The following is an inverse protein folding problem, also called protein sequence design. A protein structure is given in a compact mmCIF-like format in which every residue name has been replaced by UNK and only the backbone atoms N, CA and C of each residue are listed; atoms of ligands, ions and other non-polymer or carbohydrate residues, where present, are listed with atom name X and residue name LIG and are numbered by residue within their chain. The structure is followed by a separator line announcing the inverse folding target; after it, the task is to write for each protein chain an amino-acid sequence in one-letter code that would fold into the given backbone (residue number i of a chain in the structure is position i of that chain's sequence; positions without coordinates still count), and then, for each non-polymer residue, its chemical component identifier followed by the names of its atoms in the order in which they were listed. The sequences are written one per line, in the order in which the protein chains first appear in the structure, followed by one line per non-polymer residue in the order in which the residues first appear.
data_IF_520336513700
#
_entry.id   IF_520336513700
#
_cell.length_a   1.000
_cell.length_b   1.000
_cell.length_c   1.000
_cell.angle_alpha   90.00
_cell.angle_beta   90.00
_cell.angle_gamma   90.00
#
_symmetry.space_group_name_H-M   'P 1'
#
loop_
_entity.id
_entity.type
_entity.pdbx_description
1 polymer ?
#
# COMPACT_ATOMS: atom_id res chain seq x y z
N UNK A 1 6.40 -14.59 23.97
CA UNK A 1 5.63 -13.86 23.62
C UNK A 1 4.83 -12.60 24.37
N UNK A 2 4.75 -11.89 24.35
CA UNK A 2 4.11 -10.27 25.29
C UNK A 2 2.85 -10.85 25.73
N UNK A 3 2.56 -10.73 26.81
CA UNK A 3 0.96 -10.88 27.35
C UNK A 3 0.01 -9.84 26.70
N UNK A 4 -0.14 -8.89 26.12
CA UNK A 4 -0.08 -8.33 24.63
C UNK A 4 -0.86 -9.51 23.88
N UNK A 5 0.59 -9.46 23.62
CA UNK A 5 0.05 -10.66 22.05
C UNK A 5 -0.95 -12.16 22.23
N UNK A 6 -0.40 -12.54 23.34
CA UNK A 6 -0.90 -13.63 24.33
C UNK A 6 -2.36 -13.47 24.46
N UNK A 7 -2.99 -12.45 24.79
CA UNK A 7 -4.06 -11.74 24.96
C UNK A 7 -5.07 -11.86 24.00
N UNK A 8 -4.33 -11.41 22.97
CA UNK A 8 -4.62 -11.21 21.43
C UNK A 8 -4.98 -12.11 20.58
N UNK A 9 -4.23 -13.10 20.83
CA UNK A 9 -4.37 -14.46 20.09
C UNK A 9 -5.09 -15.54 21.04
N UNK A 10 -5.78 -15.12 21.84
CA UNK A 10 -6.76 -16.04 22.93
C UNK A 10 -8.29 -15.44 22.21
N UNK A 11 -8.09 -14.03 22.17
CA UNK A 11 -9.34 -13.68 22.00
C UNK A 11 -9.91 -13.70 20.75
N UNK A 12 -8.46 -13.97 19.65
CA UNK A 12 -8.56 -14.08 18.13
C UNK A 12 -8.99 -15.94 18.01
N UNK A 13 -8.82 -16.48 18.45
CA UNK A 13 -9.02 -17.72 18.29
C UNK A 13 -10.65 -18.19 18.68
N UNK A 14 -11.24 -17.45 19.58
CA UNK A 14 -12.30 -17.50 20.66
C UNK A 14 -13.29 -16.08 19.64
N UNK A 15 -13.25 -15.56 18.46
CA UNK A 15 -13.79 -14.44 18.13
C UNK A 15 -15.44 -14.76 18.32
N UNK A 16 -15.80 -13.59 18.56
CA UNK A 16 -17.57 -13.28 18.71
C UNK A 16 -17.96 -14.23 19.77
N UNK A 17 -17.06 -14.63 20.81
CA UNK A 17 -17.10 -15.40 22.79
C UNK A 17 -16.31 -13.96 23.08
N UNK A 18 -17.13 -14.11 24.41
CA UNK A 18 -16.69 -13.47 25.52
C UNK A 18 -16.13 -14.23 26.54
N UNK A 19 -14.77 -13.82 26.94
CA UNK A 19 -14.18 -14.81 27.48
C UNK A 19 -13.58 -13.32 28.99
N UNK A 20 -13.88 -14.05 30.48
CA UNK A 20 -13.44 -13.22 31.43
C UNK A 20 -12.62 -12.65 31.33
N UNK A 21 -11.83 -11.48 31.95
CA UNK A 21 -10.57 -11.41 32.63
C UNK A 21 -9.85 -12.01 33.48
N UNK A 22 -10.92 -13.06 34.43
CA UNK A 22 -10.48 -14.01 35.52
C UNK A 22 -10.41 -15.06 34.50
N UNK A 23 -10.45 -15.54 33.44
CA UNK A 23 -10.40 -17.15 32.47
C UNK A 23 -9.13 -16.81 31.92
N UNK A 24 -9.03 -15.29 31.15
CA UNK A 24 -7.74 -14.88 30.03
C UNK A 24 -6.50 -14.64 31.13
N UNK A 25 -6.81 -14.62 32.42
CA UNK A 25 -5.55 -14.74 33.75
C UNK A 25 -5.46 -15.99 33.83
N UNK A 26 -6.14 -17.28 33.96
CA UNK A 26 -6.15 -18.03 34.41
C UNK A 26 -5.56 -18.96 33.21
N UNK A 27 -6.12 -18.46 32.19
CA UNK A 27 -5.71 -19.30 30.65
C UNK A 27 -3.67 -18.91 30.57
N UNK A 28 -3.68 -17.83 31.09
CA UNK A 28 -2.21 -17.21 30.14
C UNK A 28 -1.49 -17.58 31.28
N UNK A 29 -1.83 -17.60 32.36
CA UNK A 29 -0.41 -17.32 34.13
C UNK A 29 -0.37 -16.40 34.09
N UNK A 30 -1.57 -15.37 33.74
CA UNK A 30 -1.01 -14.05 34.33
C UNK A 30 -2.19 -13.37 35.51
N UNK A 31 -1.90 -12.10 36.57
CA UNK A 31 -2.26 -11.12 37.03
C UNK A 31 -3.73 -10.73 35.96
N UNK A 32 -5.12 -10.81 36.57
CA UNK A 32 -6.10 -9.68 35.60
C UNK A 32 -5.61 -8.54 35.92
N UNK A 33 -4.89 -8.07 36.61
CA UNK A 33 -4.60 -6.48 36.50
C UNK A 33 -3.85 -6.36 35.39
N UNK A 34 -2.70 -7.61 34.67
CA UNK A 34 -2.17 -7.58 33.48
C UNK A 34 -2.77 -7.45 32.34
N UNK A 35 -3.76 -8.24 32.46
CA UNK A 35 -4.93 -8.54 30.90
C UNK A 35 -5.61 -7.54 31.02
N UNK A 36 -5.95 -6.56 31.99
CA UNK A 36 -6.65 -5.45 31.42
C UNK A 36 -5.96 -4.25 31.12
N UNK A 37 -4.29 -4.24 31.53
CA UNK A 37 -3.50 -3.39 31.06
C UNK A 37 -3.23 -3.88 29.66
N UNK A 38 -3.36 -5.32 29.36
CA UNK A 38 -3.07 -5.71 27.71
C UNK A 38 -4.10 -5.13 27.22
N UNK A 39 -5.46 -5.30 27.50
CA UNK A 39 -6.67 -4.97 26.79
C UNK A 39 -6.30 -3.91 26.57
N UNK A 40 -6.45 -2.74 27.16
CA UNK A 40 -6.40 -1.02 27.20
C UNK A 40 -5.32 -0.78 26.49
N UNK A 41 -4.03 -1.61 26.08
CA UNK A 41 -3.28 -0.99 24.68
C UNK A 41 -3.21 -1.25 23.62
N UNK A 42 -4.09 -3.01 23.93
CA UNK A 42 -4.62 -3.24 22.82
C UNK A 42 -5.72 -2.39 21.89
N UNK A 43 -6.85 -2.27 22.18
CA UNK A 43 -7.69 -1.03 22.09
C UNK A 43 -7.11 0.52 21.89
N UNK A 44 -5.86 0.78 22.62
CA UNK A 44 -5.50 1.98 22.17
C UNK A 44 -4.80 2.55 20.82
N UNK A 45 -4.04 0.66 20.72
CA UNK A 45 -3.52 0.39 19.31
C UNK A 45 -4.71 0.38 18.29
N UNK A 46 -6.44 0.36 18.29
CA UNK A 46 -7.43 0.60 17.91
C UNK A 46 -7.75 -1.01 17.98
N UNK A 47 -7.29 -1.97 18.49
CA UNK A 47 -7.72 -3.36 18.05
C UNK A 47 -9.34 -3.24 18.28
N UNK A 48 -10.18 -3.73 17.78
CA UNK A 48 -11.85 -3.06 18.34
C UNK A 48 -12.21 -4.80 19.28
N UNK A 49 -11.49 -4.07 20.22
CA UNK A 49 -11.93 -5.37 21.18
C UNK A 49 -13.03 -4.64 21.73
N UNK A 50 -14.62 -5.68 21.74
CA UNK A 50 -15.62 -5.19 22.48
C UNK A 50 -15.68 -5.49 24.11
N UNK A 51 -15.78 -5.17 25.19
CA UNK A 51 -15.85 -4.68 26.69
C UNK A 51 -16.95 -4.70 27.40
N UNK A 52 -17.69 -5.84 28.18
CA UNK A 52 -18.81 -5.54 28.54
C UNK A 52 -18.55 -5.97 29.51
N UNK A 53 -19.39 -5.62 30.78
CA UNK A 53 -19.23 -5.37 32.63
C UNK A 53 -19.85 -6.90 32.66
N UNK A 54 -19.39 -7.96 33.46
CA UNK A 54 -19.85 -8.88 34.24
C UNK A 54 -19.83 -10.37 32.50
N UNK A 55 -19.59 -9.67 31.66
CA UNK A 55 -19.11 -10.78 30.56
C UNK A 55 -17.59 -10.49 30.17
N UNK A 56 -16.75 -10.25 30.29
CA UNK A 56 -15.28 -10.01 29.12
C UNK A 56 -15.09 -9.27 28.46
N UNK A 57 -14.73 -9.67 27.52
CA UNK A 57 -13.47 -9.11 26.50
C UNK A 57 -14.09 -10.23 25.24
N UNK A 58 -14.45 -9.71 24.13
CA UNK A 58 -14.49 -10.20 22.63
C UNK A 58 -14.04 -9.65 21.55
N UNK A 59 -13.47 -10.41 20.90
CA UNK A 59 -13.12 -9.44 19.44
C UNK A 59 -14.41 -10.04 18.48
N UNK A 60 -14.83 -9.39 18.20
CA UNK A 60 -16.12 -9.70 17.02
C UNK A 60 -15.53 -10.62 15.90
N UNK A 61 -16.72 -10.94 15.23
CA UNK A 61 -16.30 -11.95 14.03
C UNK A 61 -15.75 -11.32 13.14
N UNK A 62 -15.89 -10.29 12.41
CA UNK A 62 -15.31 -9.48 11.36
C UNK A 62 -14.29 -9.08 11.77
N UNK A 63 -13.96 -8.41 13.05
CA UNK A 63 -12.59 -8.09 13.76
C UNK A 63 -11.76 -8.11 12.19
N UNK A 64 -11.06 -6.99 12.02
CA UNK A 64 -9.95 -7.18 11.10
C UNK A 64 -8.69 -6.45 11.55
N UNK A 65 -8.13 -7.36 11.89
CA UNK A 65 -6.66 -7.34 13.05
C UNK A 65 -5.39 -6.42 12.39
N UNK A 66 -5.42 -4.91 12.09
CA UNK A 66 -3.77 -4.31 11.42
C UNK A 66 -3.30 -4.05 12.76
N UNK A 67 -2.09 -4.47 13.15
CA UNK A 67 -1.31 -4.47 13.92
C UNK A 67 -0.06 -5.12 13.40
N UNK A 68 1.38 -4.74 13.84
CA UNK A 68 2.45 -5.49 13.42
C UNK A 68 3.01 -6.71 14.01
N UNK A 69 2.10 -7.29 14.96
CA UNK A 69 2.64 -8.25 15.26
C UNK A 69 1.62 -9.34 14.01
N UNK A 70 0.41 -8.97 13.67
CA UNK A 70 -0.09 -10.03 13.00
C UNK A 70 0.37 -9.81 11.18
N UNK A 71 0.92 -8.49 11.04
CA UNK A 71 1.55 -8.61 9.84
C UNK A 71 2.87 -9.56 10.33
N UNK A 72 3.68 -9.48 11.17
CA UNK A 72 5.09 -10.11 11.48
C UNK A 72 5.01 -11.54 11.18
N UNK A 73 3.70 -11.85 11.67
CA UNK A 73 3.26 -13.16 11.67
C UNK A 73 3.17 -13.98 10.23
N UNK A 74 2.86 -13.61 9.27
CA UNK A 74 2.56 -13.66 8.28
C UNK A 74 3.75 -13.86 6.93
N UNK A 75 5.17 -12.79 7.38
CA UNK A 75 6.18 -12.16 6.71
C UNK A 75 7.04 -13.55 6.47
N UNK A 76 7.77 -13.53 5.38
CA UNK A 76 9.10 -14.79 5.56
C UNK A 76 10.18 -13.93 5.97
N UNK A 77 10.35 -15.47 6.73
CA UNK A 77 11.66 -14.94 7.80
C UNK A 77 12.84 -13.96 7.37
N UNK A 78 13.41 -14.10 6.01
CA UNK A 78 14.30 -13.00 5.31
C UNK A 78 13.71 -11.50 5.51
N UNK A 79 12.27 -11.11 5.22
CA UNK A 79 12.06 -10.25 5.24
C UNK A 79 11.52 -9.80 6.65
N UNK A 80 10.96 -10.56 7.57
CA UNK A 80 10.69 -10.18 9.41
C UNK A 80 11.86 -9.98 9.55
N UNK A 81 12.68 -10.35 9.44
CA UNK A 81 14.56 -9.40 9.87
C UNK A 81 14.97 -8.57 9.30
N UNK A 82 14.32 -8.35 8.07
CA UNK A 82 14.98 -6.90 7.39
C UNK A 82 13.81 -5.61 7.77
N UNK A 83 12.45 -5.89 8.46
CA UNK A 83 11.55 -4.48 8.48
C UNK A 83 11.78 -4.16 9.68
N UNK A 84 11.17 -2.88 10.14
CA UNK A 84 10.64 -2.81 11.75
C UNK A 84 9.25 -2.49 11.22
N UNK A 85 8.28 -2.34 11.69
CA UNK A 85 6.56 -2.40 11.63
C UNK A 85 6.19 -1.15 12.52
N UNK A 86 5.88 -0.70 12.16
CA UNK A 86 5.10 0.63 12.92
C UNK A 86 3.53 0.90 12.22
N UNK A 87 2.35 0.75 13.73
CA UNK A 87 1.10 0.63 13.23
C UNK A 87 0.66 2.02 14.31
N UNK A 88 0.14 2.35 13.23
CA UNK A 88 -0.67 3.91 14.03
C UNK A 88 -2.10 3.90 13.39
N UNK A 89 -3.18 4.43 14.81
CA UNK A 89 -4.27 4.82 14.17
C UNK A 89 -4.65 5.75 13.11
N UNK A 90 -4.29 6.74 13.14
CA UNK A 90 -4.06 8.08 12.46
C UNK A 90 -2.84 9.44 12.55
N UNK A 91 -2.66 9.69 11.37
CA UNK A 91 -1.62 10.77 11.16
C UNK A 91 -2.24 11.52 9.87
N UNK A 92 -1.19 12.65 9.55
CA UNK A 92 -1.74 13.58 8.07
C UNK A 92 -1.08 12.35 7.53
N UNK A 93 0.26 11.97 6.55
CA UNK A 93 0.55 11.09 6.17
C UNK A 93 1.51 9.94 6.23
N UNK A 94 1.48 8.79 5.87
CA UNK A 94 2.47 7.73 5.89
C UNK A 94 3.66 8.47 5.51
N UNK A 95 4.10 9.18 4.68
CA UNK A 95 4.97 9.08 3.58
C UNK A 95 5.74 10.58 4.21
N UNK A 96 5.01 11.35 4.75
CA UNK A 96 5.68 12.60 5.47
C UNK A 96 6.04 12.24 6.79
N UNK A 97 5.67 11.03 7.53
CA UNK A 97 6.21 11.18 8.83
C UNK A 97 7.35 10.29 8.40
N UNK A 98 7.66 8.95 7.66
CA UNK A 98 8.69 8.81 7.20
C UNK A 98 10.21 9.05 6.72
N UNK A 99 9.51 10.38 5.96
CA UNK A 99 10.51 11.21 5.18
C UNK A 99 11.31 11.90 6.72
N UNK A 100 10.51 12.27 7.25
CA UNK A 100 11.20 12.98 8.99
C UNK A 100 12.16 11.85 9.68
N UNK A 101 11.92 10.58 9.84
CA UNK A 101 12.65 9.69 9.92
C UNK A 101 13.65 9.61 9.50
N UNK A 102 13.47 9.66 8.05
CA UNK A 102 14.58 9.82 6.78
C UNK A 102 15.95 10.21 7.46
N UNK A 103 15.21 11.49 7.28
CA UNK A 103 16.04 12.70 7.83
C UNK A 103 17.41 12.49 9.09
N UNK A 104 16.49 12.30 10.17
CA UNK A 104 16.48 11.75 11.24
C UNK A 104 17.96 10.45 11.42
N UNK A 105 17.69 10.34 10.37
CA UNK A 105 18.87 8.81 10.43
C UNK A 105 18.32 7.32 10.23
N UNK A 106 17.17 7.19 10.43
CA UNK A 106 16.25 6.06 10.33
C UNK A 106 17.25 4.69 9.19
N UNK A 107 17.16 3.64 10.10
CA UNK A 107 17.65 2.65 9.05
C UNK A 107 16.55 2.15 7.60
N UNK A 108 16.81 1.46 6.34
CA UNK A 108 16.23 1.14 5.44
C UNK A 108 15.47 -0.25 6.49
N UNK A 109 14.47 -0.24 5.75
CA UNK A 109 13.52 -1.31 6.46
C UNK A 109 12.24 -0.47 7.24
N UNK A 110 12.61 0.67 7.71
CA UNK A 110 11.12 0.97 8.40
C UNK A 110 9.85 1.02 7.57
N UNK A 111 8.77 0.52 8.23
CA UNK A 111 8.01 0.29 7.88
C UNK A 111 6.62 1.08 8.62
N UNK A 112 6.12 2.23 8.24
CA UNK A 112 5.05 2.98 8.70
C UNK A 112 3.53 2.58 8.08
N UNK A 113 2.50 2.16 8.98
CA UNK A 113 0.67 1.60 8.18
C UNK A 113 -0.02 2.68 9.37
N UNK A 114 -0.69 3.15 8.36
CA UNK A 114 -2.22 3.93 9.12
C UNK A 114 -3.08 3.20 9.23
N UNK A 115 -4.31 3.57 9.84
CA UNK A 115 -5.74 3.24 9.93
C UNK A 115 -6.36 4.18 8.76
N UNK A 116 -5.73 5.26 9.25
CA UNK A 116 -6.23 6.69 8.13
C UNK A 116 -5.34 7.60 8.36
N UNK A 117 -5.72 8.10 6.88
CA UNK A 117 -4.75 9.72 6.84
C UNK A 117 -5.55 10.59 6.74
N UNK A 118 -5.39 11.84 7.71
CA UNK A 118 -6.00 13.04 7.01
C UNK A 118 -5.74 13.98 6.18
N UNK A 119 -4.15 14.05 5.69
CA UNK A 119 -3.87 14.61 4.57
C UNK A 119 -2.73 13.91 3.50
N UNK A 120 -3.69 12.63 3.25
CA UNK A 120 -2.88 11.49 2.37
C UNK A 120 -2.72 11.94 1.22
N UNK A 121 -1.43 12.21 0.54
CA UNK A 121 -1.11 12.39 -0.66
C UNK A 121 -0.85 11.45 -1.76
N UNK A 122 -0.74 11.81 -2.75
CA UNK A 122 -0.54 11.45 -4.13
C UNK A 122 0.13 12.23 -5.21
N UNK A 123 0.45 12.04 -6.07
CA UNK A 123 1.51 12.67 -7.30
C UNK A 123 0.91 14.29 -7.53
N UNK A 124 2.28 14.63 -7.90
CA UNK A 124 1.58 16.41 -8.63
C UNK A 124 0.56 17.23 -7.55
N UNK A 125 0.54 16.85 -6.28
CA UNK A 125 0.18 17.75 -5.07
C UNK A 125 -1.69 16.98 -5.36
N UNK A 126 -2.07 16.16 -5.89
CA UNK A 126 -3.45 15.44 -5.20
C UNK A 126 -3.25 15.07 -4.10
N UNK A 127 -4.44 15.15 -3.64
CA UNK A 127 -4.87 14.35 -2.76
C UNK A 127 -5.22 12.79 -2.25
N UNK A 128 -4.83 11.90 -1.95
CA UNK A 128 -5.47 10.67 -2.17
C UNK A 128 -6.46 10.41 -0.41
N UNK A 129 -7.21 10.18 -0.44
CA UNK A 129 -8.65 9.91 0.12
C UNK A 129 -8.59 8.44 0.63
N UNK A 130 -8.54 8.69 2.23
CA UNK A 130 -7.54 7.66 2.88
C UNK A 130 -8.87 7.67 4.30
N UNK A 131 -9.82 7.09 4.01
CA UNK A 131 -10.40 6.76 5.29
C UNK A 131 -10.32 5.60 5.91
N UNK A 132 -10.46 4.81 7.24
CA UNK A 132 -10.86 4.01 7.90
C UNK A 132 -11.02 2.90 6.91
N UNK A 133 -10.41 1.40 6.98
CA UNK A 133 -11.00 0.52 6.17
C UNK A 133 -10.00 0.10 4.70
N UNK A 134 -9.09 1.25 4.56
CA UNK A 134 -8.04 1.01 3.55
C UNK A 134 -6.62 0.54 4.44
N UNK A 135 -5.67 0.21 2.92
CA UNK A 135 -4.25 -0.07 3.76
C UNK A 135 -3.56 1.36 3.34
N UNK A 136 -3.06 1.76 4.27
CA UNK A 136 -1.53 3.26 4.08
C UNK A 136 -0.62 2.66 4.68
N UNK A 137 0.11 2.55 3.75
CA UNK A 137 1.60 1.93 3.70
C UNK A 137 2.42 2.42 4.04
N UNK A 138 3.46 3.20 4.02
CA UNK A 138 4.89 3.43 3.61
C UNK A 138 6.39 2.50 4.10
N UNK A 139 6.64 2.71 3.01
CA UNK A 139 8.32 2.05 3.44
C UNK A 139 9.61 3.21 3.24
N UNK A 140 10.39 2.93 3.94
CA UNK A 140 12.03 3.99 3.83
C UNK A 140 12.84 2.79 3.21
N UNK A 141 13.62 3.05 1.93
CA UNK A 141 14.46 2.44 1.40
C UNK A 141 15.88 3.45 1.22
N UNK A 142 16.80 2.93 1.16
CA UNK A 142 18.07 3.77 1.01
C UNK A 142 19.03 3.02 0.18
N UNK A 143 18.29 3.23 -0.91
CA UNK A 143 18.62 2.57 -2.32
C UNK A 143 19.89 2.70 -2.96
N UNK A 144 21.46 2.19 -3.26
CA UNK A 144 22.52 2.68 -4.32
C UNK A 144 21.94 2.52 -5.13
N UNK A 145 20.89 3.62 -5.71
CA UNK A 145 20.41 4.01 -6.70
C UNK A 145 20.27 5.35 -7.35
N UNK A 146 20.97 5.56 -8.46
CA UNK A 146 20.69 6.78 -8.76
C UNK A 146 19.68 7.71 -9.47
N UNK A 147 18.95 9.02 -9.26
CA UNK A 147 17.92 9.63 -10.09
C UNK A 147 17.27 8.91 -10.81
N UNK A 148 18.10 8.90 -11.92
CA UNK A 148 17.32 7.94 -13.21
C UNK A 148 16.59 7.07 -13.04
N UNK A 149 16.94 6.08 -12.00
CA UNK A 149 16.48 4.66 -11.39
C UNK A 149 15.00 4.89 -10.23
N UNK A 150 14.98 6.29 -9.89
CA UNK A 150 13.84 6.23 -9.27
C UNK A 150 12.53 5.89 -9.62
N UNK A 151 11.82 5.88 -10.86
CA UNK A 151 10.43 5.13 -11.35
C UNK A 151 10.24 4.01 -11.55
N UNK A 152 11.62 3.56 -11.51
CA UNK A 152 11.88 2.16 -11.73
C UNK A 152 11.70 1.02 -9.89
N UNK A 153 11.67 2.05 -9.16
CA UNK A 153 11.33 1.29 -7.58
C UNK A 153 9.83 1.51 -7.90
N UNK A 154 9.16 2.42 -8.31
CA UNK A 154 7.77 2.63 -8.24
C UNK A 154 6.97 1.69 -9.01
N UNK A 155 7.69 1.10 -10.35
CA UNK A 155 7.16 0.35 -11.45
C UNK A 155 7.16 -1.08 -10.72
N UNK A 156 8.18 -1.45 -10.06
CA UNK A 156 8.91 -2.56 -9.25
C UNK A 156 7.53 -2.69 -7.88
N UNK A 157 7.34 -1.79 -7.33
CA UNK A 157 6.65 -1.75 -6.50
C UNK A 157 4.66 -2.13 -7.10
N UNK A 158 4.50 -1.02 -7.97
CA UNK A 158 3.26 -1.44 -8.97
C UNK A 158 3.21 -3.13 -9.50
N UNK A 159 3.96 -3.77 -9.61
CA UNK A 159 4.21 -5.51 -9.93
C UNK A 159 4.00 -5.94 -8.55
N UNK A 160 4.78 -5.94 -7.30
CA UNK A 160 4.46 -6.47 -6.40
C UNK A 160 3.31 -6.08 -5.64
N UNK A 161 2.67 -5.27 -5.42
CA UNK A 161 1.01 -4.56 -5.06
C UNK A 161 0.11 -5.19 -6.26
N UNK A 162 0.40 -5.43 -7.40
CA UNK A 162 -0.52 -6.52 -7.99
C UNK A 162 -0.42 -7.73 -7.78
N UNK A 163 0.13 -8.39 -7.56
CA UNK A 163 0.66 -9.94 -7.20
C UNK A 163 -0.10 -9.75 -5.90
N UNK A 164 0.11 -9.45 -4.34
CA UNK A 164 -0.55 -9.57 -3.60
C UNK A 164 -1.74 -9.20 -3.27
N UNK A 165 -2.17 -8.35 -4.55
CA UNK A 165 -3.45 -7.63 -4.00
C UNK A 165 -4.60 -9.06 -5.18
N UNK A 166 -3.74 -9.70 -6.43
CA UNK A 166 -4.52 -10.97 -7.02
C UNK A 166 -3.99 -11.93 -5.96
N UNK A 167 -3.22 -12.49 -5.04
CA UNK A 167 -3.56 -13.68 -4.13
C UNK A 167 -4.65 -13.45 -3.11
N UNK A 168 -4.91 -12.04 -2.63
CA UNK A 168 -6.24 -12.03 -1.68
C UNK A 168 -7.47 -11.98 -3.17
N UNK A 169 -7.41 -10.80 -4.08
CA UNK A 169 -8.75 -11.06 -4.22
C UNK A 169 -9.27 -12.17 -5.21
N UNK A 170 -8.17 -12.72 -6.09
CA UNK A 170 -8.28 -13.55 -6.97
C UNK A 170 -8.79 -12.96 -8.13
N UNK A 171 -8.68 -12.12 -8.38
CA UNK A 171 -9.31 -11.27 -9.69
C UNK A 171 -7.81 -10.79 -10.12
N UNK A 172 -7.73 -10.77 -11.65
CA UNK A 172 -6.23 -9.86 -12.10
C UNK A 172 -6.08 -8.70 -12.08
N UNK A 173 -5.32 -7.62 -11.71
CA UNK A 173 -4.72 -6.14 -11.08
C UNK A 173 -4.35 -6.11 -12.42
N UNK A 174 -4.58 -4.96 -13.32
CA UNK A 174 -3.98 -4.09 -14.03
C UNK A 174 -3.22 -3.10 -13.36
N UNK A 175 -2.05 -2.35 -14.28
CA UNK A 175 -1.10 -1.18 -14.27
C UNK A 175 -1.69 0.07 -14.64
N UNK A 176 -2.08 1.19 -14.55
CA UNK A 176 -2.24 2.15 -14.95
C UNK A 176 -0.90 2.96 -14.96
N UNK A 177 0.32 2.65 -15.93
CA UNK A 177 1.24 3.89 -15.83
C UNK A 177 1.30 4.81 -15.28
N UNK A 178 1.87 5.28 -14.24
CA UNK A 178 3.00 4.51 -13.53
C UNK A 178 3.05 3.75 -12.56
N UNK A 179 1.72 4.26 -11.66
CA UNK A 179 1.47 4.32 -10.22
C UNK A 179 0.42 3.87 -9.99
N UNK A 180 -0.30 3.33 -10.70
CA UNK A 180 -2.09 2.99 -10.12
C UNK A 180 -2.40 1.71 -10.50
N UNK A 181 -3.04 1.13 -9.53
CA UNK A 181 -3.46 -0.34 -9.27
C UNK A 181 -5.24 0.11 -10.01
N UNK A 182 -4.92 -0.92 -10.82
CA UNK A 182 -6.78 -0.98 -10.94
C UNK A 182 -7.48 -2.36 -11.47
N UNK A 183 -8.56 -3.06 -10.89
CA UNK A 183 -9.42 -3.68 -10.97
C UNK A 183 -10.98 -3.39 -11.93
N UNK A 184 -10.97 -4.11 -12.82
CA UNK A 184 -12.25 -3.71 -13.38
C UNK A 184 -12.42 -2.40 -13.94
N UNK A 185 -11.67 -1.59 -14.47
CA UNK A 185 -11.30 -0.51 -15.01
C UNK A 185 -11.53 0.65 -14.26
N UNK A 186 -11.51 0.79 -12.29
CA UNK A 186 -11.12 1.61 -11.64
C UNK A 186 -10.32 1.32 -10.37
N UNK A 187 -9.48 2.50 -10.03
CA UNK A 187 -8.83 2.61 -9.36
C UNK A 187 -8.94 1.96 -7.78
N UNK A 188 -7.96 1.07 -7.93
CA UNK A 188 -7.86 0.22 -5.92
C UNK A 188 -6.61 0.66 -5.06
N UNK A 189 -5.62 1.07 -6.30
CA UNK A 189 -4.73 1.14 -5.31
C UNK A 189 -3.68 2.55 -6.10
N UNK A 190 -3.32 3.39 -5.29
CA UNK A 190 -2.36 4.29 -6.17
C UNK A 190 -0.98 4.08 -4.82
N UNK A 191 0.28 4.30 -5.95
CA UNK A 191 1.60 4.55 -5.37
C UNK A 191 2.24 5.78 -5.35
N UNK A 192 3.20 6.30 -4.34
CA UNK A 192 4.39 7.23 -4.21
C UNK A 192 4.99 6.93 -4.26
N UNK A 193 6.29 7.53 -4.59
CA UNK A 193 7.51 7.93 -4.18
C UNK A 193 8.33 8.43 -4.44
N UNK A 194 8.23 8.85 -2.94
CA UNK A 194 9.30 10.01 -2.64
C UNK A 194 10.75 9.90 -2.40
N UNK A 195 11.73 10.98 -2.87
CA UNK A 195 13.24 10.81 -2.80
C UNK A 195 14.04 12.14 -2.36
N UNK A 196 14.89 11.50 -1.53
CA UNK A 196 15.97 12.71 -1.73
C UNK A 196 17.42 12.53 -2.45
N UNK A 197 17.58 13.08 -2.72
CA UNK A 197 18.97 13.59 -3.48
C UNK A 197 20.30 14.00 -2.89
N UNK A 198 21.22 12.81 -2.71
CA UNK A 198 22.54 13.62 -2.56
C UNK A 198 23.49 14.23 -3.65
N UNK A 199 23.03 15.81 -3.64
CA UNK A 199 23.70 16.31 -4.82
C UNK A 199 25.22 16.30 -5.27
N UNK A 200 25.99 16.33 -4.22
CA UNK A 200 27.62 15.48 -4.72
C UNK A 200 27.51 14.37 -5.45
N UNK A 201 27.09 13.44 -4.82
CA UNK A 201 26.90 12.26 -5.70
C UNK A 201 26.00 11.71 -6.60
N UNK A 202 24.68 12.62 -6.75
CA UNK A 202 23.75 12.25 -7.91
C UNK A 202 23.13 11.12 -7.30
N UNK A 203 23.16 10.52 -6.23
CA UNK A 203 22.46 9.33 -5.80
C UNK A 203 21.42 9.48 -4.74
N UNK A 204 20.51 8.21 -4.94
CA UNK A 204 19.67 8.47 -3.59
C UNK A 204 20.07 8.76 -2.23
N UNK A 205 19.89 9.85 -0.98
CA UNK A 205 19.95 9.05 0.30
C UNK A 205 18.96 8.55 0.89
N UNK A 206 17.75 8.91 0.66
CA UNK A 206 16.65 7.65 0.52
C UNK A 206 15.54 7.60 -0.26
N UNK A 207 14.76 7.00 -0.59
CA UNK A 207 13.12 6.86 -1.05
C UNK A 207 12.43 6.46 0.38
N UNK A 208 11.18 6.94 -0.12
CA UNK A 208 9.91 6.56 0.77
C UNK A 208 8.89 6.26 -0.31
N UNK A 209 8.51 4.84 0.11
CA UNK A 209 7.67 4.64 -1.14
C UNK A 209 6.36 4.21 -0.57
N UNK A 210 5.49 4.86 -0.93
CA UNK A 210 4.03 4.90 -0.18
C UNK A 210 2.74 3.68 -0.86
N UNK A 211 2.14 3.24 -0.70
CA UNK A 211 0.50 2.91 -0.95
C UNK A 211 -0.27 3.26 -0.65
N UNK A 212 -1.35 3.42 -0.92
CA UNK A 212 -2.60 3.38 -0.77
C UNK A 212 -3.60 2.56 -1.28
N UNK A 213 -4.01 1.48 -0.51
CA UNK A 213 -5.01 0.98 -1.22
C UNK A 213 -6.59 0.80 -0.77
N UNK A 214 -7.22 0.84 -1.58
CA UNK A 214 -8.71 1.13 -1.43
C UNK A 214 -9.29 -0.41 -1.25
N UNK A 215 -9.50 -1.19 -0.21
CA UNK A 215 -9.82 -2.66 0.33
C UNK A 215 -11.78 -2.99 -0.06
N UNK A 216 -12.48 -1.61 0.95
CA UNK A 216 -13.57 -1.92 0.56
C UNK A 216 -13.89 -0.42 0.03
N UNK A 217 -15.52 -0.16 -0.56
CA UNK A 217 -15.78 0.93 0.01
C UNK A 217 -16.10 1.44 0.70
N UNK A 218 -15.69 2.64 1.30
CA UNK A 218 -16.30 3.17 2.53
C UNK A 218 -17.56 3.71 2.67
N UNK A 219 -18.16 3.76 4.11
CA UNK A 219 -19.46 3.46 4.28
C UNK A 219 -20.00 4.87 3.86
N UNK A 220 -19.73 6.02 3.56
CA UNK A 220 -20.48 7.34 3.27
C UNK A 220 -20.05 7.30 1.76
N UNK A 221 -19.79 6.35 1.05
CA UNK A 221 -19.47 6.10 -0.55
C UNK A 221 -18.26 6.56 -0.85
N UNK A 222 -17.49 6.96 -1.77
CA UNK A 222 -16.68 7.78 -2.37
C UNK A 222 -16.90 9.18 -2.46
N UNK A 223 -16.33 10.22 -2.20
CA UNK A 223 -16.48 11.42 -2.74
C UNK A 223 -17.21 11.47 -4.03
N UNK A 224 -17.83 12.71 -4.97
CA UNK A 224 -18.06 13.06 -5.67
C UNK A 224 -17.39 12.75 -7.16
N UNK A 225 -16.44 13.21 -6.62
CA UNK A 225 -14.99 13.38 -7.77
C UNK A 225 -14.34 12.56 -7.83
N UNK A 226 -13.98 11.35 -6.98
CA UNK A 226 -13.55 9.88 -6.99
C UNK A 226 -14.81 8.81 -7.27
N UNK A 227 -15.86 9.07 -7.29
CA UNK A 227 -17.03 7.93 -7.49
C UNK A 227 -16.70 7.40 -9.15
N UNK A 228 -16.04 7.86 -10.44
CA UNK A 228 -16.24 7.70 -11.50
C UNK A 228 -14.97 6.61 -11.56
N UNK A 229 -14.03 7.42 -10.73
CA UNK A 229 -12.51 6.90 -11.24
C UNK A 229 -11.89 6.05 -9.73
N UNK A 230 -12.42 5.96 -8.67
CA UNK A 230 -12.10 5.28 -7.57
C UNK A 230 -12.73 3.49 -7.81
N UNK A 231 -12.36 2.44 -7.37
CA UNK A 231 -12.67 1.32 -6.81
C UNK A 231 -12.40 0.52 -5.57
N UNK A 232 -12.84 -0.64 -5.44
CA UNK A 232 -12.34 -1.76 -3.92
C UNK A 232 -11.75 -2.75 -4.74
N UNK A 233 -10.79 -2.99 -4.05
CA UNK A 233 -10.32 -4.65 -4.27
C UNK A 233 -11.10 -5.67 -3.92
N UNK A 234 -12.18 -5.34 -2.83
CA UNK A 234 -13.37 -6.20 -2.12
C UNK A 234 -14.14 -5.55 -2.60
N UNK A 235 -15.75 -6.37 -3.17
CA UNK A 235 -16.62 -5.93 -3.80
C UNK A 235 -18.00 -6.02 -2.37
N UNK A 236 -17.21 -6.69 -1.74
CA UNK A 236 -17.75 -6.99 0.14
C UNK A 236 -16.61 -7.15 1.10
N UNK A 237 -16.83 -6.92 2.55
CA UNK A 237 -16.00 -7.44 3.55
C UNK A 237 -15.35 -8.00 3.76
N UNK A 238 -14.30 -8.05 3.16
CA UNK A 238 -13.01 -9.19 3.58
C UNK A 238 -13.12 -10.53 4.18
N UNK A 239 -12.58 -11.66 4.21
CA UNK A 239 -12.17 -12.10 5.67
C UNK A 239 -11.66 -11.47 7.12
N UNK A 240 -11.26 -11.53 8.06
CA UNK A 240 -10.59 -10.74 9.26
C UNK A 240 -9.26 -11.27 8.79
N UNK A 241 -8.62 -9.69 9.08
CA UNK A 241 -7.15 -10.12 8.99
C UNK A 241 -6.52 -9.69 7.84
N UNK A 242 -7.33 -9.78 6.48
CA UNK A 242 -7.25 -9.32 4.56
C UNK A 242 -6.37 -8.08 4.77
N UNK A 243 -6.24 -7.12 5.50
CA UNK A 243 -5.36 -5.98 5.35
C UNK A 243 -3.97 -6.14 6.32
N UNK A 244 -3.75 -6.46 6.95
CA UNK A 244 -2.70 -7.95 7.83
C UNK A 244 -1.76 -8.41 6.32
N UNK A 245 -2.50 -9.46 6.06
CA UNK A 245 -2.36 -10.23 5.04
C UNK A 245 -1.79 -9.30 3.54
N UNK A 246 -2.63 -8.58 3.22
CA UNK A 246 -2.31 -7.56 1.76
C UNK A 246 -0.77 -6.90 2.20
N UNK A 247 -0.74 -6.28 3.49
CA UNK A 247 0.41 -5.69 3.85
C UNK A 247 1.64 -6.60 3.99
N UNK A 248 1.50 -7.83 4.73
CA UNK A 248 2.77 -8.87 4.56
C UNK A 248 2.98 -9.45 2.98
N UNK A 249 2.10 -9.76 1.92
CA UNK A 249 1.70 -10.49 0.88
C UNK A 249 3.26 -9.38 0.04
N UNK A 250 2.24 -7.76 0.57
CA UNK A 250 3.35 -6.58 -0.51
C UNK A 250 4.81 -6.67 -0.40
N UNK A 251 4.95 -6.75 0.86
CA UNK A 251 6.12 -6.92 1.99
C UNK A 251 6.86 -7.62 1.45
N UNK A 252 6.41 -9.12 0.96
CA UNK A 252 7.57 -10.24 0.84
C UNK A 252 7.29 -10.00 -0.78
N UNK A 253 6.60 -9.61 -1.34
CA UNK A 253 6.97 -9.48 -3.19
C UNK A 253 7.70 -8.68 -2.94
N UNK A 254 7.72 -7.15 -2.53
CA UNK A 254 8.39 -5.94 -2.95
C UNK A 254 10.11 -6.72 -2.43
N UNK A 255 9.76 -6.84 -1.42
CA UNK A 255 11.50 -7.03 -0.67
C UNK A 255 12.28 -7.73 -1.55
N UNK A 256 11.35 -9.21 -2.40
CA UNK A 256 12.07 -10.40 -2.88
C UNK A 256 12.46 -9.87 -3.98
N UNK A 257 11.81 -8.72 -4.67
CA UNK A 257 12.00 -8.26 -6.30
C UNK A 257 12.79 -7.05 -5.80
N UNK A 258 13.08 -6.22 -4.69
CA UNK A 258 13.96 -4.94 -5.08
C UNK A 258 15.20 -5.51 -4.28
N UNK A 259 15.67 -6.90 -3.75
CA UNK A 259 17.03 -7.52 -3.66
C UNK A 259 17.22 -8.17 -5.36
N UNK A 260 16.67 -8.91 -6.07
CA UNK A 260 17.20 -9.06 -7.24
C UNK A 260 17.52 -7.89 -8.13
N UNK A 261 17.31 -6.93 -7.70
CA UNK A 261 18.02 -5.24 -8.59
C UNK A 261 17.14 -4.90 -9.75
N UNK A 262 17.35 -3.54 -10.30
CA UNK A 262 16.03 -2.58 -11.03
C UNK A 262 15.44 -3.70 -12.41
N UNK A 263 16.72 -4.53 -13.05
CA UNK A 263 16.29 -5.50 -14.06
C UNK A 263 16.48 -6.61 -13.97
N UNK A 264 15.03 -6.97 -13.92
CA UNK A 264 14.54 -8.31 -13.87
C UNK A 264 13.58 -8.69 -14.00
N UNK A 265 12.70 -9.89 -14.08
CA UNK A 265 11.65 -11.00 -14.84
C UNK A 265 10.68 -9.97 -14.52
N UNK A 266 10.33 -9.00 -13.33
CA UNK A 266 9.52 -8.26 -12.81
C UNK A 266 9.44 -6.86 -14.09
N UNK A 267 10.07 -6.87 -14.87
CA UNK A 267 9.92 -5.74 -15.93
C UNK A 267 9.00 -6.23 -16.80
N UNK A 268 8.97 -7.48 -17.03
CA UNK A 268 8.11 -8.33 -18.23
C UNK A 268 6.76 -8.48 -18.14
N UNK A 269 6.69 -8.16 -16.66
CA UNK A 269 5.15 -8.68 -15.44
C UNK A 269 4.51 -7.48 -15.73
N UNK A 270 5.10 -6.41 -15.51
CA UNK A 270 4.54 -4.65 -15.50
C UNK A 270 4.16 -4.30 -17.01
N UNK A 271 4.88 -4.37 -17.98
CA UNK A 271 4.62 -5.00 -19.19
C UNK A 271 3.15 -5.22 -19.42
N UNK A 272 3.16 -6.27 -19.22
CA UNK A 272 2.16 -7.85 -19.30
C UNK A 272 0.70 -6.96 -18.51
N UNK A 273 0.99 -6.07 -17.66
CA UNK A 273 -0.33 -5.78 -16.16
C UNK A 273 -0.52 -4.38 -17.15
N UNK A 274 0.10 -3.88 -18.23
CA UNK A 274 -0.18 -2.82 -18.40
C UNK A 274 -1.82 -2.33 -19.54
N UNK A 275 -2.62 -1.19 -18.29
CA UNK A 275 -3.80 -1.16 -18.81
C UNK A 275 -4.31 -0.43 -20.41
N UNK A 276 -3.03 0.77 -20.59
CA UNK A 276 -2.83 1.47 -21.34
C UNK A 276 -2.30 1.27 -22.83
N UNK A 277 -1.77 0.43 -22.91
CA UNK A 277 -1.11 -0.76 -24.50
C UNK A 277 -2.08 -0.58 -25.30
N UNK A 278 -1.76 -0.45 -26.44
CA UNK A 278 -2.81 -0.21 -27.65
C UNK A 278 -4.00 0.60 -27.12
N UNK A 279 -4.25 1.20 -26.20
CA UNK A 279 -5.23 2.23 -26.24
C UNK A 279 -5.09 3.65 -27.02
N UNK A 280 -5.88 4.03 -27.58
CA UNK A 280 -5.63 5.84 -27.52
C UNK A 280 -5.49 7.04 -26.38
N UNK A 281 -4.90 7.75 -25.63
CA UNK A 281 -4.97 8.30 -24.90
C UNK A 281 -4.43 10.14 -25.23
N UNK A 282 -5.38 11.14 -24.37
CA UNK A 282 -4.43 12.27 -24.22
C UNK A 282 -3.54 12.59 -23.52
N UNK A 283 -2.28 12.88 -23.99
CA UNK A 283 -0.78 13.48 -22.99
C UNK A 283 -0.87 14.47 -23.07
N UNK A 284 -1.01 15.28 -21.31
CA UNK A 284 -0.82 16.61 -21.36
C UNK A 284 0.53 16.47 -20.85
N UNK A 285 1.37 17.28 -22.15
CA UNK A 285 2.85 17.44 -21.17
C UNK A 285 3.07 18.55 -20.49
N UNK A 286 4.21 18.68 -19.93
CA UNK A 286 4.52 20.07 -19.41
C UNK A 286 4.38 21.13 -19.55
N UNK A 287 3.83 22.18 -19.61
CA UNK A 287 4.27 23.61 -20.89
C UNK A 287 3.71 23.38 -22.07
N UNK A 288 3.08 22.39 -22.06
CA UNK A 288 2.79 22.37 -23.77
C UNK A 288 0.73 21.83 -23.99
N UNK A 289 0.47 22.21 -25.10
CA UNK A 289 -0.74 21.75 -25.18
C UNK A 289 -1.21 20.24 -25.34
N UNK A 290 -2.42 19.71 -25.00
CA UNK A 290 -2.73 18.47 -24.86
C UNK A 290 -2.81 17.68 -26.78
N UNK A 291 -1.96 16.78 -26.58
CA UNK A 291 -2.29 16.05 -27.97
C UNK A 291 -2.65 14.50 -27.65
N UNK A 292 -3.52 13.90 -28.64
CA UNK A 292 -3.61 12.67 -29.00
C UNK A 292 -2.36 11.59 -29.30
N UNK A 293 -2.66 10.44 -28.63
CA UNK A 293 -1.80 9.52 -28.71
C UNK A 293 -1.68 7.93 -28.46
N UNK A 294 -1.55 7.11 -29.41
CA UNK A 294 -1.53 5.79 -29.16
C UNK A 294 -0.60 5.52 -28.20
N UNK A 295 -0.96 4.64 -26.94
CA UNK A 295 0.09 3.52 -26.12
C UNK A 295 0.46 2.37 -26.79
N UNK A 296 2.16 2.21 -26.79
CA UNK A 296 2.47 1.25 -28.03
C UNK A 296 3.05 0.19 -26.42
N UNK A 297 3.71 0.67 -25.02
CA UNK A 297 3.87 0.19 -23.98
C UNK A 297 5.29 0.79 -23.23
N UNK A 298 6.08 -0.09 -22.91
CA UNK A 298 6.68 0.38 -21.78
C UNK A 298 8.18 -0.04 -22.57
N UNK A 299 8.85 1.16 -22.28
CA UNK A 299 10.70 1.14 -22.18
C UNK A 299 11.29 0.21 -21.30
N UNK A 300 12.97 -0.05 -20.78
CA UNK A 300 13.43 -0.80 -20.01
C UNK A 300 13.53 0.23 -18.91
N UNK A 301 13.70 1.44 -19.34
CA UNK A 301 13.23 2.59 -17.78
C UNK A 301 12.29 2.86 -17.70
N UNK A 302 11.56 2.04 -17.78
CA UNK A 302 9.16 2.53 -17.40
C UNK A 302 9.35 3.88 -17.53
N UNK A 303 9.54 4.41 -19.32
CA UNK A 303 9.15 5.18 -19.73
C UNK A 303 7.64 5.10 -20.48
N UNK A 304 6.88 5.68 -20.48
CA UNK A 304 5.75 5.55 -21.07
C UNK A 304 5.85 5.83 -23.14
N UNK A 305 6.15 4.68 -23.70
CA UNK A 305 6.21 4.66 -25.20
C UNK A 305 4.55 4.92 -25.87
N UNK A 306 5.01 5.84 -26.79
CA UNK A 306 3.58 6.60 -27.40
C UNK A 306 4.21 6.91 -28.82
N UNK A 307 2.98 6.70 -29.91
CA UNK A 307 3.00 7.19 -30.83
C UNK A 307 2.20 8.49 -30.75
N UNK A 308 2.22 9.38 -30.97
CA UNK A 308 1.57 10.75 -30.68
C UNK A 308 0.69 11.11 -32.09
N UNK A 309 -0.58 11.22 -32.27
CA UNK A 309 -1.59 11.82 -33.65
C UNK A 309 -0.79 12.48 -35.16
N UNK A 310 -0.32 11.82 -35.97
CA UNK A 310 0.61 12.76 -37.01
C UNK A 310 1.98 12.35 -36.93
N UNK A 311 2.60 12.05 -35.84
CA UNK A 311 4.00 11.66 -35.79
C UNK A 311 4.08 9.83 -36.53
N UNK A 312 4.98 9.72 -37.39
CA UNK A 312 5.89 8.83 -37.58
C UNK A 312 6.51 8.02 -36.83
N UNK A 313 7.41 8.51 -36.07
CA UNK A 313 8.13 7.49 -34.59
C UNK A 313 7.80 7.56 -33.25
N UNK A 314 7.95 6.66 -32.73
CA UNK A 314 7.16 6.63 -31.58
C UNK A 314 8.33 7.42 -30.44
N UNK A 315 7.66 7.62 -29.52
CA UNK A 315 8.97 8.82 -28.34
C UNK A 315 8.05 8.06 -26.80
N UNK A 316 9.16 8.12 -26.06
CA UNK A 316 9.15 7.77 -24.87
C UNK A 316 8.92 8.92 -23.87
N UNK A 317 8.37 8.62 -23.29
CA UNK A 317 8.35 9.82 -22.03
C UNK A 317 8.60 9.80 -20.44
N UNK A 318 8.90 10.13 -19.69
CA UNK A 318 9.26 10.39 -18.38
C UNK A 318 7.93 10.49 -17.47
N UNK A 319 7.52 9.73 -16.36
CA UNK A 319 6.28 10.41 -15.79
C UNK A 319 6.28 11.49 -15.01
N UNK A 320 7.41 12.00 -15.13
CA UNK A 320 7.29 14.04 -14.76
C UNK A 320 7.35 14.53 -15.65
N UNK A 321 7.12 14.27 -17.03
CA UNK A 321 7.16 14.87 -18.58
C UNK A 321 5.73 15.11 -18.86
N UNK A 322 4.92 14.18 -18.21
CA UNK A 322 3.43 13.88 -19.16
C UNK A 322 2.25 13.49 -17.87
N UNK A 323 1.44 14.03 -17.96
CA UNK A 323 0.11 13.42 -17.29
C UNK A 323 -0.49 12.66 -18.74
N UNK A 324 -1.15 11.20 -18.63
CA UNK A 324 -1.97 10.89 -19.23
C UNK A 324 -3.43 10.42 -18.75
N UNK A 325 -4.23 10.81 -19.59
CA UNK A 325 -5.87 11.03 -19.54
C UNK A 325 -6.51 9.87 -20.39
N UNK A 326 -7.03 8.94 -19.85
CA UNK A 326 -7.48 7.68 -20.65
C UNK A 326 -8.51 8.62 -21.21
N UNK A 327 -8.93 8.12 -22.37
CA UNK A 327 -10.28 8.33 -23.26
C UNK A 327 -11.74 7.54 -22.42
N UNK A 328 -12.42 7.88 -22.16
CA UNK A 328 -13.69 7.05 -21.17
C UNK A 328 -14.30 6.66 -22.20
N UNK A 329 -14.75 5.18 -22.14
CA UNK A 329 -15.29 4.21 -22.97
C UNK A 329 -13.70 3.00 -23.24
N UNK A 330 -12.84 2.99 -23.27
CA UNK A 330 -11.81 2.19 -23.39
C UNK A 330 -11.45 1.18 -22.47
N UNK A 331 -12.39 1.23 -21.26
CA UNK A 331 -11.76 0.42 -19.93
C UNK A 331 -13.03 -0.69 -20.02
N UNK A 332 -14.10 -0.98 -20.51
CA UNK A 332 -14.88 -2.30 -20.44
C UNK A 332 -14.14 -3.13 -20.62
#
# INVERSE_FOLDING_TARGET
MSVKAQVLSALDAARGRYISGQELADQLGVSRAAIWKAVTALRADGTPIEAITNRGYALPHGADLLNADAITALLAPAVAQAVQIIVVDRLPGTNAALRTQATNGAPEGLVLIAQAQSAGRGRRGHSFFSPPGGLYLSILLRPAFSTRQSPQITALAAVAAARAAEQLCGTPIQIKWVNDLWKNGKKVCGILTEAAVDLESGMLDYAVLGLGFNLVQPSGGWPKELAAVAGSLFDSAPAPGARAALAAAFLNEFWALYHTGLRGSWLDDYRRRQALTGRHVTLIPNGSEPRGATVLGIDDDCRLLVRCDGDLAPTAFGSDEIRVIPELGALA
#
